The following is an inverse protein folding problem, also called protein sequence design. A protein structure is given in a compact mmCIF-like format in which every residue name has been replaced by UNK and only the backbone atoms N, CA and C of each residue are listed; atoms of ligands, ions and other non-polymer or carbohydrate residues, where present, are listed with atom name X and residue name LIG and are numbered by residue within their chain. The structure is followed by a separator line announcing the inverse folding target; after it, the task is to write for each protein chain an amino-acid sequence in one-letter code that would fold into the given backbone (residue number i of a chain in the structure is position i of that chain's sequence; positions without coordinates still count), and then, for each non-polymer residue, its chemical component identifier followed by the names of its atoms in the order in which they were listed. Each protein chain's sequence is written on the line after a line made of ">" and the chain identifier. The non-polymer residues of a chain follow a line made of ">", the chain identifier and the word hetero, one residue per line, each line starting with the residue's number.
data_IF_620181373952
#
_entry.id   IF_620181373952
#
_cell.length_a   1.000
_cell.length_b   1.000
_cell.length_c   1.000
_cell.angle_alpha   90.00
_cell.angle_beta   90.00
_cell.angle_gamma   90.00
#
_symmetry.space_group_name_H-M   'P 1'
#
loop_
_entity.id
_entity.type
_entity.pdbx_description
1 polymer ?
#
# COMPACT_ATOMS: atom_id res chain seq x y z
N UNK A 1 26.38 50.05 -23.99
CA UNK A 1 25.60 48.91 -23.73
C UNK A 1 26.74 47.80 -22.90
N UNK A 2 27.55 47.81 -22.88
CA UNK A 2 28.77 46.40 -22.64
C UNK A 2 28.25 45.89 -20.69
N UNK A 3 28.14 47.50 -20.13
CA UNK A 3 28.33 47.26 -19.01
C UNK A 3 26.93 46.62 -18.37
N UNK A 4 25.64 47.02 -18.53
CA UNK A 4 24.62 46.38 -18.37
C UNK A 4 24.32 45.11 -18.47
N UNK A 5 25.09 44.83 -19.65
CA UNK A 5 25.06 43.11 -20.09
C UNK A 5 25.76 42.68 -19.09
N UNK A 6 26.84 43.01 -18.60
CA UNK A 6 28.07 42.52 -17.50
C UNK A 6 27.14 42.67 -16.51
N UNK A 7 26.33 42.86 -15.83
CA UNK A 7 26.11 43.17 -14.65
C UNK A 7 24.89 41.91 -14.35
N UNK A 8 24.03 42.10 -15.53
CA UNK A 8 23.42 40.55 -15.34
C UNK A 8 23.63 39.46 -15.34
N UNK A 9 24.42 39.28 -16.32
CA UNK A 9 25.00 38.19 -16.62
C UNK A 9 25.92 37.63 -14.69
N UNK A 10 26.26 38.87 -13.68
CA UNK A 10 27.01 38.02 -12.37
C UNK A 10 25.22 38.49 -11.65
N UNK A 11 24.64 39.12 -11.81
CA UNK A 11 23.42 38.83 -11.16
C UNK A 11 22.53 37.12 -11.12
N UNK A 12 22.57 37.09 -12.69
CA UNK A 12 22.06 35.53 -12.54
C UNK A 12 22.98 34.45 -12.28
N UNK A 13 24.57 34.67 -12.27
CA UNK A 13 25.33 33.76 -11.82
C UNK A 13 25.22 33.82 -10.13
N UNK A 14 24.98 34.31 -9.14
CA UNK A 14 24.64 34.70 -7.93
C UNK A 14 23.37 33.68 -7.42
N UNK A 15 22.32 34.26 -8.14
CA UNK A 15 21.15 33.79 -8.21
C UNK A 15 21.25 31.84 -8.40
N UNK A 16 22.14 31.77 -9.09
CA UNK A 16 22.44 30.17 -9.79
C UNK A 16 23.26 29.82 -8.42
N UNK A 17 24.25 30.15 -8.35
CA UNK A 17 24.98 29.76 -7.01
C UNK A 17 24.50 29.89 -5.51
N UNK A 18 23.24 30.77 -5.73
CA UNK A 18 22.23 30.34 -4.29
C UNK A 18 21.49 29.77 -4.32
N UNK A 19 21.07 29.06 -5.52
CA UNK A 19 19.51 28.01 -5.90
C UNK A 19 20.60 26.94 -5.22
N UNK A 20 21.92 26.57 -6.06
CA UNK A 20 22.75 25.66 -5.81
C UNK A 20 23.43 25.31 -4.63
N UNK A 21 23.46 26.34 -3.71
CA UNK A 21 23.80 26.20 -2.21
C UNK A 21 22.61 25.86 -1.20
N UNK A 22 21.41 26.32 -2.06
CA UNK A 22 20.03 25.74 -1.11
C UNK A 22 19.83 24.16 -1.02
N UNK A 23 19.96 23.86 -2.87
CA UNK A 23 20.29 22.10 -3.01
C UNK A 23 21.04 21.45 -1.91
N UNK A 24 22.33 21.86 -2.64
CA UNK A 24 23.41 21.08 -1.26
C UNK A 24 22.74 21.01 0.08
N UNK A 25 22.62 22.59 1.03
CA UNK A 25 22.40 22.31 1.95
C UNK A 25 20.88 21.53 2.38
N UNK A 26 19.98 21.38 1.51
CA UNK A 26 18.85 20.70 1.79
C UNK A 26 19.40 19.00 1.15
N UNK A 27 20.50 18.62 0.93
CA UNK A 27 20.52 17.15 0.40
C UNK A 27 21.47 16.58 1.99
N UNK A 28 22.05 17.86 2.34
CA UNK A 28 22.94 17.32 3.51
C UNK A 28 22.27 17.83 4.40
N UNK A 29 20.94 18.04 4.70
CA UNK A 29 19.99 17.76 5.84
C UNK A 29 19.27 16.32 5.54
N UNK A 30 19.16 16.04 4.56
CA UNK A 30 18.03 14.94 3.96
C UNK A 30 19.18 13.41 4.41
N UNK A 31 20.39 13.53 3.96
CA UNK A 31 21.28 12.85 4.48
C UNK A 31 21.80 12.36 5.90
N UNK A 32 21.39 13.58 6.46
CA UNK A 32 22.34 13.61 8.49
C UNK A 32 20.90 13.08 8.89
N UNK A 33 19.61 13.47 8.42
CA UNK A 33 18.73 12.64 8.92
C UNK A 33 18.65 11.39 8.71
N UNK A 34 18.60 10.55 7.16
CA UNK A 34 18.81 9.31 7.45
C UNK A 34 20.07 8.80 7.91
N UNK A 35 21.05 9.05 8.12
CA UNK A 35 22.03 8.77 8.93
C UNK A 35 21.37 9.01 10.58
N UNK A 36 20.62 9.69 11.40
CA UNK A 36 20.16 9.69 12.49
C UNK A 36 18.82 8.64 12.68
N UNK A 37 18.14 8.28 11.04
CA UNK A 37 17.55 7.20 11.58
C UNK A 37 18.31 6.21 11.84
N UNK A 38 19.19 5.83 10.58
CA UNK A 38 19.99 4.54 10.39
C UNK A 38 20.58 3.91 11.99
N UNK A 39 21.03 5.34 12.72
CA UNK A 39 21.50 5.21 14.13
C UNK A 39 20.73 4.62 15.12
N UNK A 40 19.16 5.33 15.00
CA UNK A 40 18.51 4.65 15.83
C UNK A 40 17.82 3.34 15.52
N UNK A 41 17.35 3.59 14.50
CA UNK A 41 17.57 1.85 13.91
C UNK A 41 18.13 0.22 14.34
N UNK A 42 19.76 1.20 14.21
CA UNK A 42 20.76 0.07 13.95
C UNK A 42 20.88 -0.37 15.86
N UNK A 43 21.08 0.55 16.46
CA UNK A 43 20.63 0.61 18.14
C UNK A 43 19.51 -0.34 18.31
N UNK A 44 18.33 -0.19 18.13
CA UNK A 44 17.18 -0.86 18.07
C UNK A 44 17.24 -2.63 17.81
N UNK A 45 17.51 -2.59 16.45
CA UNK A 45 17.74 -3.79 15.54
C UNK A 45 19.00 -4.79 16.84
N UNK A 46 20.30 -4.45 17.11
CA UNK A 46 20.75 -5.27 18.28
C UNK A 46 20.25 -5.25 19.55
N UNK A 47 19.19 -4.67 20.11
CA UNK A 47 18.31 -4.72 21.43
C UNK A 47 17.11 -5.80 20.56
N UNK A 48 16.36 -5.60 19.68
CA UNK A 48 15.20 -6.37 19.30
C UNK A 48 16.08 -8.19 18.90
N UNK A 49 17.00 -8.40 18.68
CA UNK A 49 17.73 -9.22 18.52
C UNK A 49 17.58 -10.21 19.81
N UNK A 50 18.32 -9.63 20.77
CA UNK A 50 18.13 -10.20 22.20
C UNK A 50 16.74 -10.60 22.59
N UNK A 51 15.52 -9.89 21.98
CA UNK A 51 14.50 -10.75 22.49
C UNK A 51 13.58 -11.38 21.83
N UNK A 52 14.02 -11.87 20.64
CA UNK A 52 13.09 -12.63 19.84
C UNK A 52 13.21 -14.65 20.67
N UNK A 53 12.41 -14.87 21.28
CA UNK A 53 11.94 -16.22 21.99
C UNK A 53 12.29 -17.29 20.83
N UNK A 54 12.67 -18.00 20.68
CA UNK A 54 11.89 -19.40 19.63
C UNK A 54 10.73 -19.40 19.80
N UNK A 55 10.02 -19.80 21.01
CA UNK A 55 9.30 -19.95 21.23
C UNK A 55 8.53 -19.52 20.39
N UNK A 56 8.31 -18.12 20.73
CA UNK A 56 7.20 -17.22 19.67
C UNK A 56 7.01 -17.82 18.40
N UNK A 57 8.63 -17.48 17.91
CA UNK A 57 8.92 -18.08 16.34
C UNK A 57 8.17 -19.39 15.79
N UNK A 58 7.80 -20.04 17.01
CA UNK A 58 7.48 -21.63 16.48
C UNK A 58 5.41 -21.40 16.96
N UNK A 59 5.48 -20.23 17.70
CA UNK A 59 3.69 -20.19 17.61
C UNK A 59 3.40 -19.65 16.65
N UNK A 60 4.10 -18.64 16.15
CA UNK A 60 3.40 -17.81 14.72
C UNK A 60 3.71 -18.92 13.67
N UNK A 61 4.87 -20.00 13.39
CA UNK A 61 4.50 -20.83 12.76
C UNK A 61 3.38 -21.95 12.56
N UNK A 62 3.12 -22.16 13.48
CA UNK A 62 2.06 -23.38 14.40
C UNK A 62 0.45 -22.26 13.84
N UNK A 63 0.68 -21.29 14.27
CA UNK A 63 -0.54 -20.72 13.24
C UNK A 63 -0.83 -20.38 12.51
N UNK A 64 0.49 -20.34 11.08
CA UNK A 64 0.29 -19.89 10.23
C UNK A 64 0.12 -21.43 9.84
N UNK A 65 0.41 -22.56 10.06
CA UNK A 65 0.12 -23.89 9.78
C UNK A 65 -1.37 -24.72 9.60
N UNK A 66 -1.89 -23.84 10.77
CA UNK A 66 -2.90 -24.21 11.30
C UNK A 66 -4.19 -23.31 10.48
N UNK A 67 -3.64 -21.75 9.94
CA UNK A 67 -4.32 -21.32 9.19
C UNK A 67 -4.60 -21.92 7.74
N UNK A 68 -3.14 -22.65 7.34
CA UNK A 68 -3.26 -23.38 6.01
C UNK A 68 -4.23 -24.82 6.04
N UNK A 69 -3.95 -25.73 6.82
CA UNK A 69 -4.43 -26.55 7.23
C UNK A 69 -6.40 -26.35 6.77
N UNK A 70 -6.72 -25.49 7.83
CA UNK A 70 -8.25 -24.59 7.66
C UNK A 70 -8.75 -25.17 6.66
N UNK A 71 -7.78 -24.10 5.50
CA UNK A 71 -8.06 -23.27 4.40
C UNK A 71 -8.04 -24.85 3.18
N UNK A 72 -6.76 -25.48 3.39
CA UNK A 72 -7.12 -27.46 2.56
C UNK A 72 -8.95 -27.74 2.98
N UNK A 73 -9.14 -27.61 4.29
CA UNK A 73 -10.05 -28.53 4.76
C UNK A 73 -11.48 -28.29 4.16
N UNK A 74 -11.99 -26.71 3.76
CA UNK A 74 -12.69 -26.20 3.21
C UNK A 74 -12.77 -26.17 1.91
N UNK A 75 -12.05 -26.73 1.04
CA UNK A 75 -11.87 -27.22 -0.39
C UNK A 75 -12.99 -28.53 -0.60
N UNK A 76 -14.60 -27.93 -1.07
CA UNK A 76 -15.02 -29.17 -1.84
C UNK A 76 -14.46 -29.84 -2.81
N UNK A 77 -13.61 -30.93 -2.12
CA UNK A 77 -13.26 -32.09 -2.65
C UNK A 77 -14.29 -32.64 -3.66
N UNK A 78 -14.23 -32.31 -4.84
CA UNK A 78 -14.74 -32.87 -6.03
C UNK A 78 -15.10 -34.50 -5.65
N UNK A 79 -15.71 -35.35 -5.41
CA UNK A 79 -15.83 -36.57 -5.50
C UNK A 79 -16.84 -36.89 -6.60
N UNK A 80 -15.48 -37.63 -7.87
CA UNK A 80 -15.71 -38.36 -8.71
C UNK A 80 -16.89 -38.89 -8.83
N UNK A 81 -17.85 -39.03 -9.42
CA UNK A 81 -19.02 -39.86 -9.40
C UNK A 81 -18.59 -40.60 -10.92
N UNK A 82 -18.31 -41.73 -10.77
CA UNK A 82 -18.39 -43.36 -11.61
C UNK A 82 -19.70 -42.91 -12.19
N UNK A 83 -20.05 -43.52 -13.35
CA UNK A 83 -20.87 -43.55 -14.14
C UNK A 83 -21.50 -45.02 -14.60
N UNK A 84 -22.31 -45.83 -14.33
CA UNK A 84 -22.81 -47.17 -14.59
C UNK A 84 -23.14 -47.26 -16.35
N UNK A 85 -23.19 -48.35 -17.14
CA UNK A 85 -23.66 -48.17 -17.99
C UNK A 85 -24.69 -48.76 -18.63
N UNK A 86 -25.63 -48.68 -19.89
CA UNK A 86 -25.21 -49.88 -21.01
C UNK A 86 -25.05 -49.68 -22.46
N UNK A 87 -25.19 -50.34 -23.04
CA UNK A 87 -25.35 -50.89 -24.62
C UNK A 87 -24.92 -50.34 -25.51
N UNK A 88 -24.25 -50.70 -26.58
CA UNK A 88 -23.94 -50.17 -28.34
C UNK A 88 -24.69 -51.34 -28.92
N UNK A 89 -24.65 -51.21 -30.41
CA UNK A 89 -23.76 -50.55 -31.14
C UNK A 89 -24.37 -49.98 -32.07
N UNK A 90 -23.87 -49.23 -33.13
CA UNK A 90 -22.66 -49.64 -34.69
C UNK A 90 -22.60 -48.54 -35.61
N UNK A 91 -22.10 -48.59 -36.30
CA UNK A 91 -20.55 -47.74 -36.36
C UNK A 91 -20.22 -46.54 -37.82
N UNK A 92 -19.53 -45.83 -37.83
CA UNK A 92 -18.57 -45.04 -39.32
C UNK A 92 -17.92 -44.47 -38.69
N UNK A 93 -16.74 -43.93 -39.61
CA UNK A 93 -15.14 -43.86 -39.15
C UNK A 93 -14.44 -42.45 -39.15
N UNK A 94 -13.67 -42.54 -38.67
CA UNK A 94 -11.89 -41.63 -38.73
C UNK A 94 -12.47 -40.22 -39.26
N UNK A 95 -11.36 -39.64 -38.30
CA UNK A 95 -10.38 -38.17 -38.68
C UNK A 95 -9.40 -38.52 -37.42
N UNK A 96 -8.35 -38.40 -37.92
CA UNK A 96 -6.94 -38.00 -37.07
C UNK A 96 -6.81 -36.80 -36.51
N UNK A 97 -5.53 -36.81 -35.63
CA UNK A 97 -5.60 -35.50 -34.85
C UNK A 97 -4.70 -34.26 -35.05
N UNK A 98 -5.51 -33.24 -34.87
CA UNK A 98 -5.41 -31.60 -35.40
C UNK A 98 -4.26 -31.15 -33.64
N UNK A 99 -3.12 -31.10 -33.72
CA UNK A 99 -2.47 -30.39 -33.02
C UNK A 99 -2.77 -28.94 -32.71
N UNK A 100 -3.53 -27.99 -31.89
CA UNK A 100 -3.45 -27.07 -31.48
C UNK A 100 -2.67 -26.59 -30.72
N UNK A 101 -2.02 -25.58 -30.21
CA UNK A 101 -1.15 -24.92 -29.03
C UNK A 101 -2.37 -24.78 -27.80
N UNK A 102 -1.82 -24.39 -26.97
CA UNK A 102 -1.88 -24.61 -25.09
C UNK A 102 -1.92 -23.35 -25.16
N UNK A 103 -3.10 -22.14 -25.30
CA UNK A 103 -2.71 -20.46 -24.67
C UNK A 103 -2.31 -21.36 -23.50
N UNK A 104 -0.88 -19.72 -22.47
CA UNK A 104 -0.87 -20.07 -21.19
C UNK A 104 -1.86 -19.95 -20.67
N UNK A 105 -2.28 -20.55 -19.45
CA UNK A 105 -2.88 -20.68 -18.61
C UNK A 105 -2.40 -19.71 -17.49
N UNK A 106 -3.40 -18.48 -17.31
CA UNK A 106 -2.97 -17.71 -16.31
C UNK A 106 -3.84 -17.98 -15.01
N UNK A 107 -2.79 -18.98 -14.14
CA UNK A 107 -3.21 -19.18 -12.91
C UNK A 107 -3.55 -17.88 -11.71
N UNK A 108 -4.18 -18.74 -11.08
CA UNK A 108 -5.26 -17.95 -10.14
C UNK A 108 -4.52 -16.87 -8.89
N UNK A 109 -3.33 -15.65 -9.92
CA UNK A 109 -2.78 -14.53 -9.34
C UNK A 109 -3.51 -13.72 -8.75
N UNK A 110 -5.48 -13.86 -9.16
CA UNK A 110 -5.75 -12.84 -8.74
C UNK A 110 -6.11 -12.70 -6.68
N UNK A 111 -6.22 -14.28 -6.38
CA UNK A 111 -6.09 -14.44 -4.68
C UNK A 111 -5.07 -13.89 -3.65
N UNK A 112 -3.41 -14.17 -4.64
CA UNK A 112 -2.61 -13.42 -3.72
C UNK A 112 -2.25 -12.28 -4.03
N UNK A 113 -3.13 -11.54 -4.46
CA UNK A 113 -3.24 -9.90 -4.96
C UNK A 113 -3.94 -9.52 -3.52
N UNK A 114 -5.23 -9.97 -3.42
CA UNK A 114 -6.47 -9.96 -2.21
C UNK A 114 -5.40 -10.35 -0.94
N UNK A 115 -4.86 -11.42 -0.88
CA UNK A 115 -4.13 -12.05 0.33
C UNK A 115 -3.13 -11.01 0.99
N UNK A 116 -2.35 -10.68 -0.03
CA UNK A 116 -1.60 -9.60 0.27
C UNK A 116 -2.00 -8.01 0.85
N UNK A 117 -2.36 -7.65 0.28
CA UNK A 117 -3.46 -6.58 1.19
C UNK A 117 -4.10 -6.85 1.97
N UNK A 118 -4.84 -8.29 2.68
CA UNK A 118 -5.24 -8.50 3.47
C UNK A 118 -4.15 -8.41 4.82
N UNK A 119 -2.99 -8.74 4.63
CA UNK A 119 -1.61 -8.56 5.05
C UNK A 119 -1.68 -7.24 5.94
N UNK A 120 -1.65 -6.19 4.54
CA UNK A 120 -1.43 -4.99 5.25
C UNK A 120 -2.35 -4.34 6.30
N UNK A 121 -3.55 -5.01 6.03
CA UNK A 121 -5.20 -4.38 6.97
C UNK A 121 -4.98 -5.31 8.04
N UNK A 122 -4.55 -6.44 8.01
CA UNK A 122 -4.58 -7.42 9.45
C UNK A 122 -3.15 -6.85 10.17
N UNK A 123 -2.35 -6.26 9.57
CA UNK A 123 -0.51 -6.48 10.10
C UNK A 123 -0.73 -4.67 10.56
N UNK A 124 0.04 -4.33 9.27
CA UNK A 124 0.74 -2.77 10.10
C UNK A 124 -0.38 -1.91 10.23
N UNK A 125 -1.72 -2.38 9.22
CA UNK A 125 -2.85 -1.26 9.42
C UNK A 125 -3.20 -1.39 11.38
N UNK A 126 -3.27 -2.56 11.83
CA UNK A 126 -3.51 -2.76 13.13
C UNK A 126 -3.02 -2.23 14.23
N UNK A 127 -1.26 -2.31 14.16
CA UNK A 127 -0.58 -1.10 14.53
C UNK A 127 -0.69 -0.17 14.94
N UNK A 128 -1.16 0.29 13.41
CA UNK A 128 -1.07 1.86 13.24
C UNK A 128 -2.40 2.45 14.09
N UNK A 129 -3.60 1.69 14.24
CA UNK A 129 -4.55 1.91 14.40
C UNK A 129 -4.60 1.92 16.36
N UNK A 130 -4.00 0.32 17.01
CA UNK A 130 -3.37 0.42 18.09
C UNK A 130 -3.09 1.71 18.93
N UNK A 131 -1.78 1.99 18.08
CA UNK A 131 -0.95 3.43 18.57
C UNK A 131 -1.85 4.87 18.56
N UNK A 132 -2.61 5.06 17.56
CA UNK A 132 -3.61 6.22 17.29
C UNK A 132 -4.51 5.82 18.83
N UNK A 133 -5.26 4.91 19.21
CA UNK A 133 -5.88 4.41 20.25
C UNK A 133 -5.95 4.91 21.40
N UNK A 134 -4.13 4.33 21.61
CA UNK A 134 -3.14 4.81 22.96
C UNK A 134 -2.83 6.05 22.77
N UNK A 135 -2.28 6.96 22.52
CA UNK A 135 -2.30 8.72 21.70
C UNK A 135 -3.91 9.42 21.78
N UNK A 136 -5.33 8.69 21.21
CA UNK A 136 -6.68 9.10 21.97
C UNK A 136 -6.94 10.47 20.91
N UNK A 137 -8.16 11.18 22.03
CA UNK A 137 -8.43 12.65 21.04
C UNK A 137 -8.40 12.26 19.55
N UNK A 138 -8.15 13.79 18.99
CA UNK A 138 -8.14 13.75 17.66
C UNK A 138 -7.67 12.55 16.31
N UNK A 139 -6.47 11.94 17.21
CA UNK A 139 -5.67 10.98 16.57
C UNK A 139 -6.21 10.06 16.38
N UNK A 140 -6.73 9.43 17.28
CA UNK A 140 -7.68 7.98 17.55
C UNK A 140 -9.11 8.04 16.64
N UNK A 141 -9.56 9.39 16.85
CA UNK A 141 -10.64 9.35 15.53
C UNK A 141 -10.30 9.56 14.27
N UNK A 142 -9.14 10.27 13.78
CA UNK A 142 -8.68 10.83 12.65
C UNK A 142 -8.47 8.65 11.86
N UNK A 143 -7.79 8.18 13.20
CA UNK A 143 -7.22 6.93 12.59
C UNK A 143 -8.44 5.89 12.22
N UNK A 144 -9.74 6.34 12.90
CA UNK A 144 -11.00 5.87 12.36
C UNK A 144 -11.44 5.39 10.80
N UNK A 145 -10.84 6.70 10.43
CA UNK A 145 -11.47 6.85 9.07
C UNK A 145 -10.22 6.36 8.15
N UNK A 146 -9.12 6.88 8.54
CA UNK A 146 -8.30 5.93 7.86
C UNK A 146 -8.18 4.26 7.86
N UNK A 147 -8.78 3.53 8.63
CA UNK A 147 -9.44 2.05 8.91
C UNK A 147 -10.48 2.25 7.60
N UNK A 148 -11.40 3.06 7.78
CA UNK A 148 -12.79 3.08 6.71
C UNK A 148 -11.92 3.30 4.83
N UNK A 149 -11.19 3.89 4.77
CA UNK A 149 -10.58 4.00 3.67
C UNK A 149 -10.26 2.74 3.23
N UNK A 150 -9.04 2.31 4.26
CA UNK A 150 -8.09 0.73 4.05
C UNK A 150 -9.10 -0.34 3.36
N UNK A 151 -10.53 -0.31 4.15
CA UNK A 151 -10.82 -1.25 3.96
C UNK A 151 -12.31 -1.04 2.69
N UNK A 152 -12.29 0.67 2.35
CA UNK A 152 -13.01 0.76 0.74
C UNK A 152 -12.02 0.67 -0.16
N UNK A 153 -10.83 0.52 -0.05
CA UNK A 153 -9.38 -0.03 -0.38
C UNK A 153 -9.77 -1.11 -1.23
N UNK A 154 -9.98 -1.85 -0.01
CA UNK A 154 -9.98 -3.69 0.12
C UNK A 154 -11.12 -4.39 -1.13
N UNK A 155 -12.43 -3.58 -0.51
CA UNK A 155 -12.95 -3.72 -1.30
C UNK A 155 -13.08 -3.75 -3.12
N UNK A 156 -12.01 -2.43 -3.68
CA UNK A 156 -12.21 -2.21 -4.46
C UNK A 156 -10.98 -3.54 -5.70
N UNK A 157 -10.06 -3.27 -4.66
CA UNK A 157 -9.02 -4.35 -4.99
C UNK A 157 -10.17 -5.69 -5.32
N UNK A 158 -11.02 -6.37 -4.31
CA UNK A 158 -11.47 -7.29 -4.46
C UNK A 158 -12.32 -7.33 -5.76
N UNK A 159 -12.86 -6.28 -5.45
CA UNK A 159 -14.16 -5.64 -6.91
C UNK A 159 -13.05 -5.79 -8.36
N UNK A 160 -11.73 -5.67 -8.65
CA UNK A 160 -10.90 -5.31 -9.54
C UNK A 160 -10.72 -6.88 -10.11
N UNK A 161 -10.83 -8.03 -9.28
CA UNK A 161 -10.20 -9.56 -9.04
C UNK A 161 -11.51 -10.29 -9.90
N UNK A 162 -12.51 -9.44 -10.17
CA UNK A 162 -13.95 -10.51 -10.54
C UNK A 162 -14.44 -9.74 -11.79
N UNK A 163 -13.71 -8.97 -12.26
CA UNK A 163 -14.63 -7.74 -13.22
C UNK A 163 -13.19 -7.55 -14.22
N UNK A 164 -13.67 -7.64 -15.74
CA UNK A 164 -12.91 -6.47 -16.70
C UNK A 164 -12.66 -5.32 -16.77
N UNK A 165 -11.75 -4.45 -16.41
CA UNK A 165 -11.08 -3.05 -16.57
C UNK A 165 -12.70 -2.41 -17.25
N UNK A 166 -13.18 -1.77 -16.49
CA UNK A 166 -14.55 -0.85 -16.40
C UNK A 166 -14.57 0.52 -17.36
N UNK A 167 -15.59 1.26 -17.78
CA UNK A 167 -14.72 2.52 -18.78
C UNK A 167 -14.99 3.13 -17.30
N UNK A 168 -14.04 4.41 -17.99
CA UNK A 168 -13.27 5.48 -17.14
C UNK A 168 -14.69 6.15 -16.19
N UNK A 169 -15.76 6.30 -16.57
CA UNK A 169 -16.70 6.74 -15.96
C UNK A 169 -17.31 5.82 -14.84
N UNK A 170 -17.51 4.46 -15.16
CA UNK A 170 -17.44 4.05 -14.00
C UNK A 170 -16.60 3.78 -12.78
N UNK A 171 -15.52 3.68 -13.39
CA UNK A 171 -13.97 3.29 -12.75
C UNK A 171 -14.41 4.86 -11.51
N UNK A 172 -14.50 5.71 -11.75
CA UNK A 172 -15.02 7.01 -11.57
C UNK A 172 -16.04 6.57 -9.71
N UNK A 173 -16.97 5.86 -10.39
CA UNK A 173 -18.15 5.65 -9.59
C UNK A 173 -17.27 4.81 -8.13
N UNK A 174 -17.24 3.92 -8.76
CA UNK A 174 -16.55 2.93 -8.12
C UNK A 174 -15.22 2.70 -7.47
N UNK A 175 -14.73 4.08 -7.44
CA UNK A 175 -13.40 4.71 -6.53
C UNK A 175 -14.30 5.81 -5.27
N UNK A 176 -15.89 5.89 -6.06
CA UNK A 176 -16.30 7.49 -4.83
C UNK A 176 -15.98 7.00 -3.67
N UNK A 177 -16.41 5.58 -3.19
CA UNK A 177 -16.25 5.19 -1.18
C UNK A 177 -14.70 5.34 -1.10
N UNK A 178 -13.47 5.44 -1.84
CA UNK A 178 -12.28 5.54 -1.37
C UNK A 178 -12.03 7.23 -1.14
N UNK A 179 -12.23 7.89 -2.38
CA UNK A 179 -12.11 9.34 -2.59
C UNK A 179 -13.11 10.06 -1.28
N UNK A 180 -14.06 9.39 -1.33
CA UNK A 180 -15.01 10.17 -0.03
C UNK A 180 -14.18 10.31 1.44
N UNK A 181 -13.57 8.70 2.18
CA UNK A 181 -12.95 8.76 3.16
C UNK A 181 -11.32 9.54 2.92
N UNK A 182 -10.99 9.78 1.60
CA UNK A 182 -9.72 10.78 1.15
C UNK A 182 -9.82 11.75 1.64
N UNK A 183 -11.28 12.20 1.38
CA UNK A 183 -11.76 13.95 1.88
C UNK A 183 -12.09 13.88 3.22
N UNK A 184 -12.79 13.27 3.40
CA UNK A 184 -12.96 13.29 4.92
C UNK A 184 -12.21 13.50 6.08
N UNK A 185 -11.25 12.96 5.72
CA UNK A 185 -9.84 12.29 6.02
C UNK A 185 -9.20 14.01 6.34
N UNK A 186 -8.75 14.68 4.84
CA UNK A 186 -8.51 16.08 4.49
C UNK A 186 -9.24 16.97 5.12
N UNK A 187 -10.53 17.05 5.26
CA UNK A 187 -11.31 18.01 6.01
C UNK A 187 -11.40 17.51 7.36
N UNK A 188 -11.12 16.15 7.95
CA UNK A 188 -10.93 16.34 9.45
C UNK A 188 -9.81 17.19 10.11
N UNK A 189 -8.53 17.02 9.68
CA UNK A 189 -7.21 17.69 9.65
C UNK A 189 -7.90 19.41 9.52
N UNK A 190 -8.56 20.00 8.61
CA UNK A 190 -8.79 21.21 8.24
C UNK A 190 -9.93 21.93 9.19
N UNK A 191 -10.62 21.07 9.88
CA UNK A 191 -11.46 20.98 10.74
C UNK A 191 -11.44 21.64 12.47
N UNK A 192 -10.05 20.40 12.46
CA UNK A 192 -9.54 20.54 13.58
C UNK A 192 -7.60 21.02 13.98
N UNK A 193 -7.59 22.44 13.27
CA UNK A 193 -6.27 22.96 12.84
C UNK A 193 -6.11 23.70 14.42
N UNK A 194 -6.32 23.78 15.32
CA UNK A 194 -6.23 24.20 16.75
C UNK A 194 -5.85 22.70 17.88
N UNK A 195 -5.70 21.50 17.01
CA UNK A 195 -5.39 20.65 17.67
C UNK A 195 -4.07 20.23 18.29
N UNK A 196 -3.96 20.18 19.37
CA UNK A 196 -2.26 19.82 19.84
C UNK A 196 -1.79 18.72 18.94
N UNK A 197 -2.31 17.91 18.25
CA UNK A 197 -1.70 16.79 17.33
C UNK A 197 -2.14 16.76 15.55
N UNK A 198 -1.73 18.78 15.54
CA UNK A 198 -2.22 18.74 14.09
C UNK A 198 -1.01 18.27 13.64
N UNK A 199 0.17 18.30 13.69
CA UNK A 199 1.31 17.56 12.98
C UNK A 199 0.78 15.85 12.59
N UNK A 200 0.55 15.32 13.48
CA UNK A 200 -0.01 13.76 13.31
C UNK A 200 -1.12 13.91 11.99
N UNK A 201 -2.35 14.97 12.42
CA UNK A 201 -3.07 15.03 11.04
C UNK A 201 -2.84 15.29 9.99
N UNK A 202 -1.92 16.40 10.49
CA UNK A 202 -1.08 16.44 8.90
C UNK A 202 -0.06 15.52 8.40
N UNK A 203 0.45 14.98 8.98
CA UNK A 203 1.43 13.27 8.35
C UNK A 203 -0.09 12.40 7.48
N UNK A 204 -1.20 12.42 8.24
CA UNK A 204 -1.90 11.84 7.51
C UNK A 204 -2.81 12.40 6.47
N UNK A 205 -3.20 13.53 6.64
CA UNK A 205 -3.82 14.02 5.44
C UNK A 205 -3.07 14.64 4.34
N UNK A 206 -1.66 14.77 4.65
CA UNK A 206 -1.28 14.94 3.53
C UNK A 206 -0.58 13.67 2.34
N UNK A 207 -0.53 12.23 3.20
CA UNK A 207 -0.29 11.04 2.64
C UNK A 207 -0.94 10.48 2.88
N UNK A 208 -2.59 10.62 2.79
CA UNK A 208 -3.59 9.47 2.48
C UNK A 208 -4.09 9.41 1.40
N UNK A 209 -3.93 10.15 0.30
CA UNK A 209 -3.76 10.03 -1.11
C UNK A 209 -3.16 9.30 -1.61
N UNK A 210 -1.86 8.39 -0.96
CA UNK A 210 -1.52 7.35 -1.44
C UNK A 210 -2.66 6.11 -1.86
N UNK A 211 -3.50 5.73 -0.93
CA UNK A 211 -4.28 5.34 -1.79
C UNK A 211 -5.10 5.17 -2.86
N UNK A 212 -4.84 6.40 -3.12
CA UNK A 212 -5.24 6.95 -4.82
C UNK A 212 -4.44 6.04 -6.02
N UNK A 213 -3.30 4.89 -5.80
CA UNK A 213 -2.34 4.56 -6.39
C UNK A 213 -3.29 3.80 -7.54
N UNK A 214 -4.58 3.04 -7.33
CA UNK A 214 -5.37 2.53 -7.88
C UNK A 214 -5.90 2.96 -9.17
N UNK A 215 -5.49 4.35 -9.26
CA UNK A 215 -6.31 5.48 -10.95
C UNK A 215 -4.55 5.92 -11.29
N UNK A 216 -3.81 5.52 -10.71
CA UNK A 216 -2.20 5.70 -11.25
C UNK A 216 -1.76 4.77 -12.06
N UNK A 217 -1.41 5.10 -13.16
CA UNK A 217 -0.42 4.43 -14.47
C UNK A 217 0.51 5.38 -14.91
N UNK A 218 1.27 4.49 -15.31
CA UNK A 218 2.34 3.42 -15.05
C UNK A 218 3.04 2.88 -14.23
N UNK A 219 2.98 4.24 -13.45
CA UNK A 219 4.22 4.10 -11.97
C UNK A 219 3.45 4.46 -10.70
N UNK A 220 2.51 3.17 -10.51
CA UNK A 220 1.86 3.43 -9.37
C UNK A 220 2.43 3.67 -8.07
N UNK A 221 3.44 2.77 -7.68
CA UNK A 221 4.63 2.25 -6.57
C UNK A 221 5.36 3.71 -6.36
N UNK A 222 6.20 4.01 -7.50
CA UNK A 222 6.85 5.89 -7.24
C UNK A 222 5.82 6.83 -6.63
N UNK A 223 4.63 6.63 -7.19
CA UNK A 223 2.94 7.51 -6.42
C UNK A 223 3.26 7.20 -4.92
N UNK A 224 3.47 6.16 -4.78
CA UNK A 224 3.04 5.71 -2.84
C UNK A 224 3.94 5.99 -2.39
N UNK A 225 5.55 6.11 -2.72
CA UNK A 225 6.74 6.69 -2.38
C UNK A 225 6.62 8.28 -2.27
N UNK A 226 5.75 9.15 -2.99
CA UNK A 226 5.71 10.20 -3.10
C UNK A 226 5.34 10.85 -2.02
N UNK A 227 3.71 9.81 -1.77
CA UNK A 227 2.79 10.40 -0.54
C UNK A 227 3.19 10.03 0.42
N UNK A 228 4.32 8.64 0.65
CA UNK A 228 4.61 8.91 1.85
C UNK A 228 5.76 9.91 2.30
N UNK A 229 6.28 10.27 1.25
CA UNK A 229 8.09 11.38 2.10
C UNK A 229 7.21 12.58 2.08
N UNK A 230 6.08 12.89 1.44
CA UNK A 230 5.28 14.12 1.88
C UNK A 230 4.73 13.87 3.47
N UNK A 231 4.47 12.67 3.63
CA UNK A 231 3.62 12.47 4.75
C UNK A 231 4.76 12.51 6.20
N UNK A 232 5.86 12.17 5.88
CA UNK A 232 6.63 12.35 6.42
C UNK A 232 8.05 13.60 7.33
N UNK A 233 7.51 14.76 6.37
CA UNK A 233 7.51 15.51 6.77
C UNK A 233 7.02 16.39 7.74
N UNK A 234 5.83 15.94 8.21
CA UNK A 234 5.23 15.60 9.14
C UNK A 234 5.40 14.74 10.42
N UNK A 235 5.63 13.94 10.15
CA UNK A 235 6.31 12.85 11.14
C UNK A 235 7.33 13.09 11.80
N UNK A 236 8.61 13.29 11.16
CA UNK A 236 9.72 14.41 11.33
C UNK A 236 9.71 15.36 12.52
N UNK A 237 8.58 16.03 12.79
CA UNK A 237 8.11 17.21 13.28
C UNK A 237 7.23 16.42 14.64
N UNK A 238 6.94 15.67 14.55
CA UNK A 238 6.24 14.59 15.53
C UNK A 238 7.40 14.02 16.55
N UNK A 239 8.54 13.39 15.90
CA UNK A 239 9.50 12.35 16.34
C UNK A 239 10.46 13.82 16.93
N UNK A 240 10.22 15.28 16.56
CA UNK A 240 11.47 16.32 16.82
C UNK A 240 10.35 16.58 18.38
N UNK A 241 9.07 16.73 18.71
CA UNK A 241 8.39 16.84 20.14
C UNK A 241 8.14 15.80 20.61
N UNK A 242 7.97 14.95 20.21
CA UNK A 242 7.67 13.93 21.23
C UNK A 242 8.91 12.46 21.51
N UNK A 243 10.26 12.45 20.86
CA UNK A 243 11.20 11.63 21.43
C UNK A 243 11.30 11.45 22.76
N UNK A 244 11.30 12.65 23.17
CA UNK A 244 12.08 12.39 24.97
C UNK A 244 10.54 12.42 25.55
N UNK A 245 9.39 12.80 25.25
CA UNK A 245 7.89 12.86 25.84
C UNK A 245 7.13 11.88 25.98
N UNK A 246 7.32 10.93 25.00
CA UNK A 246 6.12 9.69 25.33
C UNK A 246 6.73 9.06 23.82
N UNK A 247 7.49 7.53 24.07
CA UNK A 247 7.45 6.59 22.94
C UNK A 247 6.85 6.56 21.87
N UNK A 248 4.81 6.76 22.76
CA UNK A 248 3.93 5.77 22.02
C UNK A 248 4.10 6.44 20.25
N UNK A 249 3.89 8.12 20.80
CA UNK A 249 4.07 9.20 19.37
C UNK A 249 5.55 8.61 18.21
N UNK A 250 6.48 8.13 18.88
CA UNK A 250 7.26 7.99 17.89
C UNK A 250 7.20 6.39 17.09
N UNK A 251 6.80 5.38 17.93
CA UNK A 251 6.34 3.90 17.19
C UNK A 251 5.15 4.53 16.35
N UNK A 252 4.35 5.10 16.93
CA UNK A 252 2.99 5.59 15.62
C UNK A 252 3.89 6.21 14.17
N UNK A 253 4.63 7.13 14.18
CA UNK A 253 5.36 7.94 13.67
C UNK A 253 5.95 6.94 12.57
N UNK A 254 6.85 5.61 12.92
CA UNK A 254 7.16 4.51 12.67
C UNK A 254 6.61 3.77 11.63
N UNK A 255 4.71 3.41 12.42
CA UNK A 255 3.53 2.08 12.25
C UNK A 255 3.47 3.11 11.00
N UNK A 256 3.33 4.43 10.59
CA UNK A 256 2.52 4.85 9.65
C UNK A 256 3.52 4.85 8.48
N UNK A 257 4.77 5.30 8.69
CA UNK A 257 6.01 5.34 7.57
C UNK A 257 5.94 3.70 7.05
N UNK A 258 5.92 3.12 8.04
CA UNK A 258 6.09 0.67 7.60
C UNK A 258 4.88 1.10 6.88
N UNK A 259 3.44 1.29 6.98
CA UNK A 259 2.55 0.80 6.92
C UNK A 259 2.30 1.34 5.18
N UNK A 260 2.37 2.53 5.01
CA UNK A 260 3.11 2.92 3.29
C UNK A 260 4.34 2.75 2.44
N UNK A 261 5.25 2.26 3.46
CA UNK A 261 6.39 1.21 2.82
C UNK A 261 5.64 -0.08 1.97
N UNK A 262 5.08 -0.76 2.68
CA UNK A 262 4.37 -2.45 2.53
C UNK A 262 3.58 -2.39 1.65
N UNK A 263 2.69 -0.83 1.84
CA UNK A 263 1.37 -0.59 0.56
C UNK A 263 2.38 -0.21 -0.91
N UNK A 264 3.86 0.16 -0.74
CA UNK A 264 4.54 0.18 -2.13
C UNK A 264 4.98 -0.85 -2.60
N UNK A 265 5.30 -1.75 -1.41
CA UNK A 265 6.16 -2.89 -1.63
C UNK A 265 5.12 -3.62 -2.03
N UNK A 266 4.16 -4.22 -2.23
CA UNK A 266 2.78 -4.39 -2.43
C UNK A 266 2.17 -4.18 -4.15
N UNK A 267 2.50 -2.47 -3.99
CA UNK A 267 2.09 -2.48 -5.56
C UNK A 267 2.72 -3.22 -6.60
N UNK A 268 4.19 -2.60 -5.91
CA UNK A 268 5.67 -3.16 -6.61
C UNK A 268 5.03 -4.83 -7.08
N UNK A 269 4.73 -5.58 -6.74
CA UNK A 269 4.60 -6.71 -6.24
C UNK A 269 3.80 -7.17 -7.27
N UNK A 270 2.53 -6.81 -7.35
CA UNK A 270 1.81 -7.45 -7.96
C UNK A 270 0.49 -5.80 -8.46
N UNK A 271 0.90 -5.12 -8.81
CA UNK A 271 0.53 -3.87 -9.48
C UNK A 271 1.17 -3.22 -9.93
N UNK A 272 2.09 -3.80 -10.93
CA UNK A 272 3.54 -3.02 -11.31
C UNK A 272 2.97 -1.79 -11.93
N UNK A 273 2.37 -1.73 -12.98
CA UNK A 273 2.16 -0.61 -13.59
C UNK A 273 0.30 -0.39 -14.04
N UNK A 274 0.40 -0.97 -12.75
CA UNK A 274 -1.13 -0.24 -12.67
C UNK A 274 -2.23 -1.29 -11.66
N UNK A 275 -3.44 -1.06 -11.23
CA UNK A 275 -4.31 -1.92 -10.87
C UNK A 275 -4.71 -3.09 -12.10
N UNK A 276 -4.19 -4.20 -11.52
CA UNK A 276 -4.42 -5.26 -12.47
C UNK A 276 -6.44 -5.65 -12.48
N UNK A 277 -6.82 -6.17 -13.69
CA UNK A 277 -8.27 -5.96 -13.63
C UNK A 277 -8.74 -7.68 -14.21
N UNK A 278 -9.15 -8.72 -13.94
CA UNK A 278 -9.87 -9.84 -14.12
C UNK A 278 -9.80 -9.74 -15.48
N UNK A 279 -9.72 -10.63 -16.01
CA UNK A 279 -9.69 -11.18 -17.58
C UNK A 279 -10.75 -11.80 -17.74
N UNK A 280 -11.96 -11.64 -17.41
CA UNK A 280 -13.35 -12.03 -17.92
C UNK A 280 -13.57 -12.10 -19.47
N UNK A 281 -13.37 -12.99 -20.02
CA UNK A 281 -13.57 -13.26 -21.50
C UNK A 281 -14.82 -13.12 -21.21
N UNK A 282 -15.14 -12.58 -22.19
CA UNK A 282 -16.81 -12.71 -22.49
C UNK A 282 -17.25 -13.49 -23.61
N UNK A 283 -17.28 -14.86 -22.67
CA UNK A 283 -17.98 -16.08 -23.68
C UNK A 283 -19.17 -15.79 -24.22
N UNK A 284 -19.06 -14.93 -25.07
CA UNK A 284 -20.43 -14.52 -25.70
C UNK A 284 -21.65 -16.03 -25.88
N UNK A 285 -22.88 -16.31 -25.12
CA UNK A 285 -23.82 -17.26 -25.62
C UNK A 285 -24.07 -16.65 -27.28
N UNK A 286 -23.59 -18.01 -28.20
CA UNK A 286 -24.27 -17.93 -29.67
C UNK A 286 -25.32 -18.66 -29.54
#
# INVERSE_FOLDING_TARGET
>A
MDKNKRDMKNLIKMFEARQKAEEEHEAAVREMTREAFNTVMGSEADAAAATRSPASDFECLIERLERVTSRLERLPLLRARTPTPPASPAPSPVSEPSLTPQAPCFEPTDNMSVNGYQDIVQGPLQVYLQLSQQIGGDVSSHANLVNAAFQAQLRYIQLATTRSKPSQAEEMQLLAPTSEQISAIQQFREKNRASTYFNHLSAISESIPALGWVAVAPTPAPYVKEMNDAGQFYTNRVLKEWKEKNKTHVEWCRAWVQLLSDLQAYVKQYHTTGLVWSALVCTGLD
#
